data_IF_084534723859
#
_entry.id   IF_084534723859
#
_cell.length_a   1.000
_cell.length_b   1.000
_cell.length_c   1.000
_cell.angle_alpha   90.00
_cell.angle_beta   90.00
_cell.angle_gamma   90.00
#
_symmetry.space_group_name_H-M   'P 1'
#
loop_
_entity.id
_entity.type
_entity.pdbx_description
1 polymer ?
#
# COMPACT_ATOMS: atom_id res chain seq x y z
N UNK A 1 -6.27 12.95 -0.04
CA UNK A 1 -4.88 14.19 0.11
C UNK A 1 -3.56 13.18 -0.29
N UNK A 2 -2.94 13.25 -1.35
CA UNK A 2 -1.34 12.29 -0.99
C UNK A 2 -0.50 13.14 -0.35
N UNK A 3 0.79 12.55 -0.39
CA UNK A 3 1.83 13.19 0.14
C UNK A 3 2.09 14.38 -0.43
N UNK A 4 2.64 14.23 -1.68
CA UNK A 4 2.96 15.09 -2.84
C UNK A 4 1.84 16.48 -3.18
N UNK A 5 0.48 16.20 -2.55
CA UNK A 5 -0.31 17.63 -2.12
C UNK A 5 -0.02 18.39 -1.24
N UNK A 6 1.78 18.00 -0.35
CA UNK A 6 1.78 19.17 0.47
C UNK A 6 3.03 19.16 0.20
N UNK A 7 3.50 18.63 -0.71
CA UNK A 7 4.93 19.12 -1.34
C UNK A 7 4.94 20.57 -2.17
N UNK A 8 4.09 21.02 -2.72
CA UNK A 8 3.47 22.15 -3.69
C UNK A 8 2.62 22.82 -2.93
N UNK A 9 2.88 24.17 -2.27
CA UNK A 9 1.82 25.27 -2.63
C UNK A 9 2.01 25.46 -3.74
N UNK A 10 0.93 26.55 -3.93
CA UNK A 10 -0.19 26.81 -4.98
C UNK A 10 1.03 27.60 -6.74
N UNK A 11 2.69 28.08 -6.04
CA UNK A 11 3.06 28.93 -6.89
C UNK A 11 3.87 28.00 -7.93
N UNK A 12 4.72 26.96 -7.09
CA UNK A 12 5.31 25.93 -8.32
C UNK A 12 4.67 25.01 -9.19
N UNK A 13 3.33 24.96 -8.57
CA UNK A 13 2.03 24.39 -9.76
C UNK A 13 1.61 25.11 -10.68
N UNK A 14 1.50 26.29 -9.80
CA UNK A 14 0.93 27.58 -11.16
C UNK A 14 2.24 27.85 -12.33
N UNK A 15 3.26 27.85 -12.10
CA UNK A 15 4.32 28.00 -12.82
C UNK A 15 4.64 26.56 -13.74
N UNK A 16 4.48 25.39 -13.34
CA UNK A 16 4.08 24.15 -14.33
C UNK A 16 3.43 24.51 -14.87
N UNK A 17 2.38 24.87 -15.06
CA UNK A 17 0.62 24.84 -15.82
C UNK A 17 0.77 26.32 -16.77
N UNK A 18 1.65 27.19 -16.71
CA UNK A 18 2.25 28.23 -17.52
C UNK A 18 2.75 27.68 -18.29
N UNK A 19 3.90 26.58 -18.15
CA UNK A 19 4.93 26.51 -18.98
C UNK A 19 4.15 25.48 -19.94
N UNK A 20 3.43 24.56 -19.41
CA UNK A 20 2.69 23.57 -20.32
C UNK A 20 1.80 24.15 -21.09
N UNK A 21 1.10 25.11 -20.80
CA UNK A 21 0.29 26.28 -22.03
C UNK A 21 1.08 26.74 -22.94
N UNK A 22 1.96 27.46 -22.43
CA UNK A 22 3.38 27.88 -23.46
C UNK A 22 4.06 27.00 -24.08
N UNK A 23 4.04 25.75 -23.85
CA UNK A 23 4.90 24.62 -24.87
C UNK A 23 3.39 24.28 -25.80
N UNK A 24 2.24 24.61 -25.48
CA UNK A 24 0.73 23.63 -25.95
C UNK A 24 0.57 25.01 -27.20
N UNK A 25 0.53 26.05 -26.66
CA UNK A 25 0.98 27.50 -27.41
C UNK A 25 2.13 27.65 -28.45
N UNK A 26 3.08 27.32 -28.33
CA UNK A 26 4.19 27.24 -29.26
C UNK A 26 3.92 25.86 -30.30
N UNK A 27 3.53 24.79 -30.13
CA UNK A 27 3.17 23.74 -30.76
C UNK A 27 2.00 23.99 -31.89
N UNK A 28 0.92 25.16 -31.38
CA UNK A 28 -0.12 25.32 -31.98
C UNK A 28 0.03 26.43 -32.96
N UNK A 29 0.72 27.06 -32.49
CA UNK A 29 1.40 28.29 -33.29
C UNK A 29 2.46 27.91 -34.47
N UNK A 30 2.86 26.40 -34.82
CA UNK A 30 3.94 25.86 -35.77
C UNK A 30 2.40 25.83 -36.68
N UNK A 31 1.31 25.13 -36.10
CA UNK A 31 0.39 24.52 -36.87
C UNK A 31 -0.51 25.46 -37.69
N UNK A 32 -0.98 26.39 -37.08
CA UNK A 32 -1.08 27.73 -37.56
C UNK A 32 -0.71 28.38 -38.56
N UNK A 33 0.65 28.35 -38.60
CA UNK A 33 1.67 28.45 -39.38
C UNK A 33 1.44 28.19 -41.01
N UNK A 34 1.89 26.70 -40.40
CA UNK A 34 1.47 25.70 -41.75
C UNK A 34 0.33 25.91 -42.61
N UNK A 35 -0.62 26.00 -41.76
CA UNK A 35 -1.93 26.00 -42.14
C UNK A 35 -1.81 27.19 -42.85
N UNK A 36 -1.63 28.43 -42.39
CA UNK A 36 -1.56 29.76 -42.97
C UNK A 36 -0.87 29.82 -44.56
N UNK A 37 0.22 29.10 -44.66
CA UNK A 37 0.93 28.63 -45.56
C UNK A 37 0.26 28.00 -46.73
N UNK A 38 -0.34 26.94 -46.19
CA UNK A 38 -0.83 26.09 -47.34
C UNK A 38 -2.66 26.88 -47.39
N UNK A 39 -3.06 27.65 -47.17
CA UNK A 39 -4.49 28.06 -47.24
C UNK A 39 -4.25 28.65 -48.63
N UNK A 40 -6.03 28.56 -49.17
CA UNK A 40 -6.31 28.79 -50.70
C UNK A 40 -6.94 30.06 -50.65
N UNK A 41 -7.02 30.42 -49.37
CA UNK A 41 -8.29 31.57 -49.55
C UNK A 41 -7.13 32.99 -48.66
N UNK A 42 -7.02 34.12 -49.31
CA UNK A 42 -6.39 35.34 -48.22
C UNK A 42 -6.64 35.51 -46.75
N UNK A 43 -8.23 36.04 -46.57
CA UNK A 43 -8.91 35.62 -45.46
C UNK A 43 -8.42 34.75 -44.53
N UNK A 44 -8.26 33.22 -44.85
CA UNK A 44 -8.13 32.23 -43.85
C UNK A 44 -6.48 32.67 -43.65
N UNK A 45 -5.49 33.16 -44.47
CA UNK A 45 -4.40 32.89 -43.92
C UNK A 45 -3.90 34.30 -43.29
N UNK A 46 -4.50 35.48 -43.44
CA UNK A 46 -4.43 36.26 -42.56
C UNK A 46 -5.26 35.89 -40.83
N UNK A 47 -6.58 35.00 -40.98
CA UNK A 47 -7.06 34.69 -39.65
C UNK A 47 -5.93 34.04 -38.98
N UNK A 48 -5.07 33.00 -39.66
CA UNK A 48 -4.43 32.03 -39.40
C UNK A 48 -2.71 32.62 -38.90
N UNK A 49 -2.51 33.40 -39.74
CA UNK A 49 -1.25 34.45 -39.41
C UNK A 49 -1.41 35.35 -37.62
N UNK A 50 -2.95 35.66 -37.59
CA UNK A 50 -3.06 36.48 -36.56
C UNK A 50 -3.22 35.85 -35.34
N UNK A 51 -3.83 33.97 -35.21
CA UNK A 51 -3.49 32.93 -34.35
C UNK A 51 -2.15 32.67 -34.46
N UNK A 52 -1.27 32.86 -35.36
CA UNK A 52 0.33 32.42 -35.15
C UNK A 52 0.80 33.27 -33.80
N UNK A 53 0.54 34.48 -34.51
CA UNK A 53 1.10 35.48 -33.65
C UNK A 53 0.86 35.89 -32.37
N UNK A 54 -0.60 35.60 -31.58
CA UNK A 54 -1.14 35.41 -30.68
C UNK A 54 -0.87 34.55 -30.02
N UNK A 55 -0.08 32.94 -30.41
CA UNK A 55 0.17 31.67 -29.59
C UNK A 55 1.42 31.92 -29.50
N UNK A 56 2.45 32.93 -30.64
CA UNK A 56 3.63 32.83 -30.15
C UNK A 56 3.67 34.06 -28.45
N UNK A 57 3.07 35.30 -28.68
CA UNK A 57 3.27 35.81 -27.60
C UNK A 57 2.81 34.91 -26.62
N UNK A 58 1.67 34.53 -26.76
CA UNK A 58 1.68 33.89 -25.22
C UNK A 58 2.36 32.48 -25.00
N UNK A 59 3.08 32.25 -25.78
CA UNK A 59 4.15 31.49 -25.83
C UNK A 59 5.18 31.46 -25.24
N UNK A 60 5.30 33.07 -25.17
CA UNK A 60 7.52 33.71 -24.42
C UNK A 60 6.56 34.16 -23.60
N UNK A 61 5.45 34.81 -23.06
CA UNK A 61 5.28 35.35 -21.94
C UNK A 61 4.77 34.21 -20.77
N UNK A 62 4.42 33.18 -21.31
CA UNK A 62 3.51 31.77 -20.31
C UNK A 62 5.26 31.26 -19.86
N UNK A 63 6.42 30.94 -20.96
CA UNK A 63 7.85 30.58 -20.43
C UNK A 63 8.02 31.29 -19.48
N UNK A 64 8.14 32.44 -19.86
CA UNK A 64 8.74 33.56 -18.69
C UNK A 64 8.14 33.32 -17.58
N UNK A 65 6.45 33.34 -17.31
CA UNK A 65 6.21 33.27 -16.36
C UNK A 65 6.11 32.03 -15.32
N UNK A 66 6.65 30.77 -16.16
CA UNK A 66 6.48 29.23 -15.86
C UNK A 66 8.10 29.27 -15.61
N UNK A 67 9.22 30.52 -15.56
CA UNK A 67 10.48 29.74 -15.78
C UNK A 67 10.84 29.28 -14.20
N UNK A 68 10.71 29.37 -13.00
CA UNK A 68 10.32 28.95 -11.79
C UNK A 68 9.64 27.39 -11.92
N UNK A 69 9.26 26.68 -12.66
CA UNK A 69 8.49 25.79 -13.09
C UNK A 69 9.54 24.75 -12.21
N UNK A 70 8.73 23.72 -11.26
CA UNK A 70 9.32 22.21 -10.91
C UNK A 70 8.63 21.21 -11.87
N UNK A 71 10.38 20.78 -12.91
CA UNK A 71 10.07 19.73 -13.94
C UNK A 71 9.26 18.61 -13.25
N UNK A 72 9.49 18.01 -12.06
CA UNK A 72 9.27 17.16 -11.24
C UNK A 72 7.47 16.86 -11.45
N UNK A 73 6.84 17.96 -11.20
CA UNK A 73 5.54 18.09 -11.20
C UNK A 73 5.01 17.72 -12.69
N UNK A 74 5.48 16.72 -13.85
CA UNK A 74 5.15 16.48 -14.92
C UNK A 74 5.14 14.65 -14.37
N UNK A 75 5.76 14.41 -12.90
CA UNK A 75 5.64 12.95 -13.02
C UNK A 75 4.55 12.53 -11.22
N UNK A 76 3.59 13.57 -11.65
CA UNK A 76 2.79 14.44 -10.01
C UNK A 76 1.60 13.10 -10.12
N UNK A 77 1.32 12.17 -9.27
CA UNK A 77 0.54 10.82 -9.28
C UNK A 77 -0.41 11.08 -9.48
N UNK A 78 -1.63 10.75 -10.04
CA UNK A 78 -2.77 10.70 -9.62
C UNK A 78 -3.30 10.12 -8.25
N UNK A 79 -4.34 10.92 -7.80
CA UNK A 79 -4.76 10.66 -6.45
C UNK A 79 -5.70 9.44 -6.25
N UNK A 80 -5.25 8.27 -6.75
CA UNK A 80 -5.73 7.20 -6.92
C UNK A 80 -7.27 6.36 -5.44
N UNK A 81 -8.05 5.86 -5.85
CA UNK A 81 -8.62 5.70 -4.52
C UNK A 81 -8.18 4.32 -4.35
N UNK A 82 -7.79 4.15 -2.79
CA UNK A 82 -7.63 2.67 -1.96
C UNK A 82 -8.35 1.95 -2.10
N UNK A 83 -8.44 0.98 -3.12
CA UNK A 83 -9.22 0.02 -3.67
C UNK A 83 -8.00 -1.25 -4.19
N UNK A 84 -8.15 -2.05 -4.17
CA UNK A 84 -7.43 -3.59 -4.07
C UNK A 84 -7.91 -3.64 -5.67
N UNK A 85 -6.76 -3.83 -6.62
CA UNK A 85 -7.05 -4.65 -7.83
C UNK A 85 -5.93 -5.79 -7.58
N UNK A 86 -6.51 -6.84 -7.17
CA UNK A 86 -5.95 -8.04 -7.70
C UNK A 86 -4.52 -8.41 -8.52
N UNK A 87 -3.82 -9.15 -8.44
CA UNK A 87 -2.96 -9.40 -9.30
C UNK A 87 -3.50 -11.37 -10.32
N UNK A 88 -3.53 -10.63 -11.39
CA UNK A 88 -4.64 -12.06 -12.01
C UNK A 88 -3.56 -12.75 -12.76
N UNK A 89 -3.15 -13.81 -13.46
CA UNK A 89 -2.66 -14.71 -14.37
C UNK A 89 -3.03 -14.22 -15.54
N UNK A 90 -4.34 -13.96 -15.40
CA UNK A 90 -4.58 -13.48 -17.10
C UNK A 90 -4.19 -11.81 -17.51
N UNK A 91 -3.75 -11.25 -16.42
CA UNK A 91 -3.05 -10.09 -16.98
C UNK A 91 -1.40 -10.34 -17.59
N UNK A 92 -1.67 -9.07 -18.15
CA UNK A 92 -0.46 -8.98 -19.41
C UNK A 92 0.87 -8.39 -19.11
N UNK A 93 1.81 -9.29 -19.35
CA UNK A 93 3.22 -9.05 -18.48
C UNK A 93 3.81 -7.72 -18.90
N UNK A 94 3.37 -7.06 -19.73
CA UNK A 94 3.92 -5.95 -20.77
C UNK A 94 3.35 -4.96 -19.60
N UNK A 95 2.15 -4.84 -18.78
CA UNK A 95 1.35 -4.23 -18.35
C UNK A 95 1.94 -3.59 -16.73
N UNK A 96 2.46 -4.78 -16.12
CA UNK A 96 2.84 -4.74 -14.77
C UNK A 96 3.87 -3.90 -14.60
N UNK A 97 4.60 -3.05 -15.05
CA UNK A 97 5.10 -1.71 -14.57
C UNK A 97 4.02 -0.61 -14.62
N UNK A 98 2.83 -0.64 -15.10
CA UNK A 98 2.20 0.40 -15.12
C UNK A 98 0.89 -0.04 -13.62
N UNK A 99 0.71 -1.28 -13.39
CA UNK A 99 -0.40 -1.89 -12.28
C UNK A 99 0.63 -1.12 -11.06
N UNK A 100 1.99 -1.62 -11.25
CA UNK A 100 3.01 -1.57 -9.76
C UNK A 100 3.24 -0.04 -9.62
N UNK A 101 3.29 0.63 -10.51
CA UNK A 101 3.12 2.56 -10.29
C UNK A 101 1.97 2.66 -9.44
N UNK A 102 1.19 2.28 -10.26
CA UNK A 102 -0.54 2.43 -9.30
C UNK A 102 -0.53 1.90 -8.18
N UNK A 103 -0.11 0.75 -7.68
CA UNK A 103 0.28 0.06 -6.70
C UNK A 103 0.90 1.09 -5.28
N UNK A 104 2.16 1.65 -6.10
CA UNK A 104 2.67 2.40 -4.90
C UNK A 104 2.11 3.37 -4.66
N UNK A 105 1.19 4.04 -5.44
CA UNK A 105 0.31 5.31 -5.28
C UNK A 105 -0.49 5.44 -4.42
N UNK A 106 -1.15 4.18 -4.49
CA UNK A 106 -2.06 3.24 -3.55
C UNK A 106 -1.53 3.07 -1.74
N UNK A 107 -0.23 2.45 -2.11
CA UNK A 107 0.36 2.14 -0.95
C UNK A 107 1.08 3.47 -0.21
N UNK A 108 1.42 4.12 -1.25
CA UNK A 108 1.66 6.03 -0.75
C UNK A 108 0.71 6.85 0.28
N UNK A 109 -0.59 6.55 -0.48
CA UNK A 109 -1.65 7.30 0.61
C UNK A 109 -1.79 6.53 1.55
N UNK A 110 -1.69 5.45 1.77
CA UNK A 110 -2.17 4.42 3.12
C UNK A 110 -0.82 4.71 4.27
N UNK A 111 -0.01 5.41 3.50
CA UNK A 111 1.13 5.54 4.55
C UNK A 111 0.92 6.76 4.88
N UNK A 112 0.47 7.74 3.75
CA UNK A 112 0.24 8.96 4.17
C UNK A 112 -1.37 9.43 5.54
N UNK A 113 -2.39 8.55 4.76
CA UNK A 113 -3.05 8.56 6.02
C UNK A 113 -2.90 8.24 7.14
N UNK A 114 -2.02 6.89 7.37
CA UNK A 114 -1.73 6.34 8.46
C UNK A 114 -0.82 7.16 9.52
N UNK A 115 0.03 8.11 8.47
CA UNK A 115 0.83 9.03 8.87
C UNK A 115 -0.33 10.05 9.87
N UNK A 116 -1.28 10.68 9.28
CA UNK A 116 -1.75 11.78 9.88
C UNK A 116 -3.36 11.20 10.24
N UNK A 117 -3.76 9.91 10.24
CA UNK A 117 -5.04 9.31 11.12
C UNK A 117 -6.03 10.19 10.49
N UNK A 118 -6.28 10.38 9.02
CA UNK A 118 -7.10 10.71 8.42
C UNK A 118 -7.46 9.55 7.13
N UNK A 119 -7.31 8.78 7.39
CA UNK A 119 -8.17 7.13 6.73
C UNK A 119 -9.18 6.82 7.16
N UNK A 120 -10.70 6.26 6.22
CA UNK A 120 -11.76 5.80 6.93
C UNK A 120 -11.19 4.93 7.50
N UNK A 121 -10.38 3.77 7.49
CA UNK A 121 -9.79 2.78 8.01
C UNK A 121 -8.37 3.11 8.38
N UNK A 122 -8.17 2.17 9.90
CA UNK A 122 -6.86 2.52 10.59
C UNK A 122 -6.37 1.19 10.08
N UNK A 123 -4.69 1.29 10.11
CA UNK A 123 -4.19 0.12 9.75
C UNK A 123 -3.73 -0.30 11.22
N UNK A 124 -4.48 -2.10 11.63
CA UNK A 124 -3.97 -2.98 12.42
C UNK A 124 -2.97 -3.61 12.99
N UNK A 125 -2.37 -3.95 14.18
CA UNK A 125 -1.10 -4.74 13.99
C UNK A 125 -1.15 -5.94 13.38
N UNK A 126 -1.86 -6.47 12.76
CA UNK A 126 -1.90 -7.88 12.22
C UNK A 126 -2.19 -7.28 10.84
N UNK A 127 -2.52 -5.68 10.07
CA UNK A 127 -2.00 -5.39 9.06
C UNK A 127 -0.47 -5.05 9.05
N UNK A 128 0.07 -4.39 10.22
CA UNK A 128 1.40 -4.08 10.23
C UNK A 128 2.13 -5.39 9.72
N UNK A 129 1.89 -6.48 10.22
CA UNK A 129 2.67 -7.40 10.27
C UNK A 129 2.53 -7.83 9.12
N UNK A 130 1.35 -8.26 8.18
CA UNK A 130 1.53 -8.93 6.74
C UNK A 130 1.71 -7.65 6.10
N UNK A 131 1.64 -6.43 6.06
CA UNK A 131 2.67 -5.30 5.17
C UNK A 131 3.84 -5.78 5.46
N UNK A 132 4.78 -5.97 6.35
CA UNK A 132 5.86 -6.11 7.26
C UNK A 132 6.66 -7.34 5.95
N UNK A 133 5.54 -8.50 6.03
CA UNK A 133 6.16 -9.76 5.12
C UNK A 133 6.05 -8.91 3.53
N UNK A 134 5.00 -8.58 3.09
CA UNK A 134 4.66 -8.33 1.77
C UNK A 134 6.06 -7.78 1.51
N UNK A 135 6.39 -6.66 1.85
CA UNK A 135 7.46 -5.71 1.39
C UNK A 135 9.00 -6.18 1.51
N UNK A 136 8.90 -7.50 2.64
CA UNK A 136 10.04 -8.44 2.69
C UNK A 136 10.11 -8.61 1.39
N UNK A 137 9.08 -9.84 1.13
CA UNK A 137 9.49 -10.55 -0.04
C UNK A 137 9.40 -9.68 -1.39
N UNK A 138 8.60 -8.31 -1.34
CA UNK A 138 8.90 -7.71 -2.80
C UNK A 138 10.27 -7.26 -3.30
N UNK A 139 11.07 -6.96 -1.58
CA UNK A 139 12.47 -6.31 -1.96
C UNK A 139 12.77 -7.66 -2.34
N UNK A 140 12.72 -8.96 -2.15
CA UNK A 140 14.01 -9.85 -2.37
C UNK A 140 13.27 -10.26 -3.90
N UNK A 141 12.25 -10.01 -4.45
CA UNK A 141 11.77 -10.18 -5.72
C UNK A 141 12.41 -9.04 -6.36
N UNK A 142 12.40 -8.17 -6.05
CA UNK A 142 12.86 -6.77 -7.19
C UNK A 142 14.49 -6.62 -6.80
N UNK A 143 14.79 -7.23 -5.86
CA UNK A 143 16.50 -7.30 -5.96
C UNK A 143 16.79 -8.35 -6.69
N UNK A 144 16.28 -9.48 -6.84
CA UNK A 144 16.19 -10.60 -7.65
C UNK A 144 16.28 -10.34 -8.74
N UNK A 145 15.38 -9.56 -9.59
CA UNK A 145 14.81 -8.93 -11.12
C UNK A 145 16.33 -8.20 -11.47
N UNK A 146 17.18 -7.32 -10.52
CA UNK A 146 18.32 -6.66 -10.34
C UNK A 146 19.28 -7.74 -10.95
N UNK A 147 19.47 -8.16 -9.81
CA UNK A 147 20.39 -9.40 -10.09
C UNK A 147 20.40 -10.25 -11.59
N UNK A 148 19.30 -10.77 -11.80
CA UNK A 148 19.21 -11.41 -13.14
C UNK A 148 18.89 -10.45 -14.37
N UNK A 149 18.80 -9.26 -14.35
CA UNK A 149 19.15 -8.68 -15.79
C UNK A 149 20.40 -7.94 -15.74
N UNK A 150 21.08 -7.89 -14.71
CA UNK A 150 22.83 -7.64 -14.67
C UNK A 150 23.43 -7.53 -15.39
N UNK A 151 23.13 -9.15 -16.20
CA UNK A 151 23.95 -9.79 -17.32
C UNK A 151 23.86 -9.09 -18.65
N UNK A 152 22.81 -8.43 -18.78
CA UNK A 152 22.09 -7.58 -19.71
C UNK A 152 22.43 -6.32 -19.66
N UNK A 153 22.94 -5.60 -18.87
CA UNK A 153 23.39 -4.07 -18.74
C UNK A 153 24.58 -3.48 -19.48
N UNK A 154 24.46 -2.40 -19.96
CA UNK A 154 25.24 -2.20 -21.64
C UNK A 154 26.70 -1.70 -21.19
N UNK A 155 27.18 -1.99 -19.62
CA UNK A 155 28.73 -1.50 -19.13
C UNK A 155 28.24 -2.24 -17.97
N UNK A 156 29.87 -2.90 -17.73
CA UNK A 156 30.67 -3.34 -16.44
C UNK A 156 30.20 -2.68 -15.58
N UNK A 157 30.09 -1.49 -15.38
CA UNK A 157 30.20 -0.91 -14.18
C UNK A 157 28.12 -0.25 -13.75
N UNK A 158 27.79 -0.64 -15.34
CA UNK A 158 26.00 -0.63 -15.29
C UNK A 158 25.87 -1.96 -14.11
N UNK A 159 26.51 -2.81 -14.47
CA UNK A 159 25.80 -4.39 -13.92
C UNK A 159 26.04 -4.39 -12.48
N UNK A 160 27.47 -3.82 -12.37
CA UNK A 160 27.68 -3.97 -10.45
C UNK A 160 26.84 -2.91 -9.99
N UNK A 161 26.47 -2.03 -10.27
CA UNK A 161 25.47 -1.15 -9.58
C UNK A 161 24.40 -1.86 -9.52
N UNK A 162 23.76 -2.08 -10.33
CA UNK A 162 22.63 -3.35 -10.42
C UNK A 162 22.79 -4.27 -9.19
N UNK A 163 23.71 -5.00 -8.99
CA UNK A 163 23.93 -6.19 -8.17
C UNK A 163 23.95 -5.35 -7.09
N UNK A 164 24.86 -3.65 -6.63
CA UNK A 164 24.72 -3.37 -5.25
C UNK A 164 23.60 -2.83 -5.40
N UNK A 165 22.37 -2.43 -5.61
CA UNK A 165 21.35 -1.48 -5.95
C UNK A 165 20.41 -3.44 -5.07
N UNK A 166 20.53 -4.58 -5.84
CA UNK A 166 19.78 -5.67 -5.19
C UNK A 166 20.38 -6.16 -3.81
N UNK A 167 21.70 -6.00 -3.35
CA UNK A 167 22.21 -6.06 -2.19
C UNK A 167 21.33 -5.23 -1.14
N UNK A 168 21.58 -3.74 -1.57
CA UNK A 168 20.91 -2.56 -0.38
C UNK A 168 18.88 -3.85 -0.14
N UNK A 169 18.38 -3.86 -1.40
CA UNK A 169 16.93 -4.66 -1.54
C UNK A 169 17.00 -5.77 -0.21
N UNK A 170 18.39 -6.12 -0.51
CA UNK A 170 18.27 -7.86 0.22
C UNK A 170 18.43 -7.21 1.74
N UNK A 171 18.90 -6.70 1.84
CA UNK A 171 19.16 -5.36 3.21
C UNK A 171 17.96 -5.47 4.16
N UNK A 172 16.83 -4.79 2.81
CA UNK A 172 15.60 -4.09 3.19
C UNK A 172 14.66 -5.36 3.34
N UNK A 173 14.83 -6.38 2.44
CA UNK A 173 13.89 -7.02 2.95
C UNK A 173 14.32 -7.96 4.16
N UNK A 174 15.71 -8.41 5.13
CA UNK A 174 16.00 -8.44 5.79
C UNK A 174 15.26 -7.81 7.46
N UNK A 175 15.32 -6.46 7.01
CA UNK A 175 15.13 -5.41 8.28
C UNK A 175 13.71 -5.57 8.13
N UNK A 176 12.65 -5.53 7.28
CA UNK A 176 11.75 -5.85 7.22
C UNK A 176 10.92 -7.07 7.47
N UNK A 177 11.66 -8.36 7.08
CA UNK A 177 11.04 -9.40 7.91
C UNK A 177 11.28 -9.61 9.65
N UNK A 178 12.45 -8.82 9.67
CA UNK A 178 12.56 -8.81 11.42
C UNK A 178 11.68 -7.92 11.91
N UNK A 179 11.46 -6.76 11.18
CA UNK A 179 10.30 -5.88 12.07
C UNK A 179 8.99 -6.89 12.39
N UNK A 180 8.37 -7.48 10.64
CA UNK A 180 7.61 -8.62 10.70
C UNK A 180 7.62 -9.43 12.04
N UNK A 181 8.63 -10.15 12.43
CA UNK A 181 8.86 -10.74 13.21
C UNK A 181 8.98 -10.72 14.71
N UNK A 182 9.23 -9.09 14.82
CA UNK A 182 8.83 -8.48 16.00
C UNK A 182 7.41 -8.42 16.46
N UNK A 183 6.45 -8.80 15.61
CA UNK A 183 5.08 -9.07 15.98
C UNK A 183 4.36 -10.49 16.89
N UNK A 184 5.76 -11.04 16.45
CA UNK A 184 5.56 -12.32 17.22
C UNK A 184 4.32 -12.25 18.46
N UNK A 185 3.59 -13.20 19.15
CA UNK A 185 2.66 -13.16 20.42
C UNK A 185 2.14 -11.82 20.58
N UNK A 186 1.88 -11.05 19.17
CA UNK A 186 1.11 -9.53 19.39
C UNK A 186 0.20 -9.70 18.87
N UNK A 187 -0.92 -9.48 19.16
CA UNK A 187 -2.42 -9.88 18.80
C UNK A 187 -2.64 -8.23 19.10
N UNK A 188 -3.55 -7.50 18.17
CA UNK A 188 -5.24 -6.74 18.16
C UNK A 188 -6.46 -7.36 18.78
N UNK A 189 -6.56 -6.94 19.72
CA UNK A 189 -8.15 -6.59 19.86
C UNK A 189 -9.20 -5.85 19.11
N UNK A 190 -9.84 -6.04 18.42
CA UNK A 190 -10.97 -5.00 17.98
C UNK A 190 -11.13 -4.60 19.39
N UNK A 191 -11.31 -3.10 19.03
CA UNK A 191 -12.12 -2.16 19.64
C UNK A 191 -13.95 -2.72 20.44
N UNK A 192 -13.95 -2.76 21.56
CA UNK A 192 -15.09 -3.78 22.50
C UNK A 192 -16.36 -3.01 21.55
N UNK A 193 -15.81 -1.15 21.48
CA UNK A 193 -17.08 -0.19 21.43
C UNK A 193 -17.47 -0.47 19.55
N UNK A 194 -16.65 -1.41 18.22
CA UNK A 194 -16.91 -1.22 17.26
C UNK A 194 -17.61 -2.66 17.09
N UNK A 195 -17.55 -3.82 18.13
CA UNK A 195 -17.79 -4.59 17.80
C UNK A 195 -18.64 -5.34 19.02
N UNK A 196 -19.64 -4.83 20.24
CA UNK A 196 -19.89 -5.35 21.10
C UNK A 196 -20.48 -6.82 21.11
N UNK A 197 -20.82 -7.36 20.17
CA UNK A 197 -21.22 -8.91 19.77
C UNK A 197 -20.71 -9.79 20.12
N UNK A 198 -19.25 -9.54 19.64
CA UNK A 198 -18.69 -10.61 19.32
C UNK A 198 -18.22 -11.25 21.10
N UNK A 199 -18.34 -12.59 20.79
CA UNK A 199 -18.73 -13.66 21.94
C UNK A 199 -16.60 -13.93 22.37
N UNK A 200 -16.92 -13.78 24.01
CA UNK A 200 -15.37 -14.36 24.17
C UNK A 200 -14.76 -15.61 23.56
N UNK A 201 -13.08 -15.58 23.35
CA UNK A 201 -13.09 -16.66 22.13
C UNK A 201 -13.02 -17.97 23.54
N UNK A 202 -13.41 -18.78 23.18
CA UNK A 202 -14.16 -20.15 23.93
C UNK A 202 -12.43 -20.66 24.30
N UNK A 203 -12.00 -21.70 25.41
CA UNK A 203 -11.27 -22.42 26.34
C UNK A 203 -10.77 -23.29 25.10
N UNK A 204 -11.89 -24.20 24.94
CA UNK A 204 -11.26 -25.17 23.81
C UNK A 204 -11.14 -25.49 22.65
N UNK A 205 -11.51 -23.80 22.07
CA UNK A 205 -10.60 -23.30 20.39
C UNK A 205 -9.48 -22.99 20.96
N UNK A 206 -9.17 -22.29 21.84
CA UNK A 206 -7.67 -21.54 22.03
C UNK A 206 -6.74 -22.86 22.65
N UNK A 207 -7.27 -24.15 22.89
CA UNK A 207 -6.53 -25.41 23.32
C UNK A 207 -6.35 -26.25 22.18
N UNK A 208 -6.93 -25.71 21.14
CA UNK A 208 -7.00 -26.85 19.91
C UNK A 208 -6.43 -25.96 18.45
N UNK A 209 -5.42 -25.20 18.91
CA UNK A 209 -4.75 -24.49 17.83
C UNK A 209 -5.64 -24.01 16.88
N UNK A 210 -6.59 -24.45 16.71
CA UNK A 210 -7.14 -23.02 15.64
C UNK A 210 -7.74 -21.81 16.31
N UNK A 211 -6.99 -21.00 15.78
CA UNK A 211 -7.13 -19.28 16.24
C UNK A 211 -8.49 -19.12 16.31
N UNK A 212 -9.09 -18.99 17.15
CA UNK A 212 -10.42 -18.43 17.18
C UNK A 212 -10.26 -17.50 16.66
N UNK A 213 -10.73 -17.14 15.43
CA UNK A 213 -10.50 -15.79 15.05
C UNK A 213 -10.55 -14.57 16.07
N UNK A 214 -10.40 -14.00 16.44
CA UNK A 214 -10.17 -12.87 17.43
C UNK A 214 -11.04 -11.89 16.12
N UNK A 215 -12.31 -11.20 16.78
CA UNK A 215 -13.04 -10.19 16.18
C UNK A 215 -12.12 -9.67 14.81
N UNK A 216 -12.75 -10.56 13.76
CA UNK A 216 -11.70 -9.85 12.08
C UNK A 216 -12.03 -8.71 11.98
N UNK A 217 -11.71 -7.37 12.27
CA UNK A 217 -11.67 -6.28 11.56
C UNK A 217 -10.87 -6.46 9.82
N UNK A 218 -12.30 -6.23 8.89
CA UNK A 218 -12.43 -6.57 7.66
C UNK A 218 -10.41 -6.22 7.57
N UNK A 219 -9.61 -6.73 6.81
CA UNK A 219 -8.07 -6.49 6.18
C UNK A 219 -8.03 -5.27 5.85
N UNK A 220 -7.52 -4.05 6.17
CA UNK A 220 -6.87 -3.10 5.37
C UNK A 220 -6.87 -3.13 3.89
N UNK A 221 -7.30 -2.32 3.21
CA UNK A 221 -6.77 -2.46 1.90
C UNK A 221 -5.68 -2.77 1.03
N UNK A 222 -4.87 -1.42 1.96
CA UNK A 222 -3.13 -1.56 1.86
C UNK A 222 -2.67 -3.08 1.40
N UNK A 223 -2.85 -4.12 2.96
CA UNK A 223 -2.94 -5.56 2.25
C UNK A 223 -3.06 -5.76 0.80
N UNK A 224 -4.36 -5.95 0.60
CA UNK A 224 -4.46 -6.28 -0.41
C UNK A 224 -3.00 -5.82 -1.99
N UNK A 225 -3.47 -4.60 -1.91
CA UNK A 225 -2.35 -3.79 -2.78
C UNK A 225 -0.94 -4.50 -2.08
N UNK A 226 -0.32 -4.21 -1.24
CA UNK A 226 0.73 -4.75 -1.24
C UNK A 226 0.77 -6.44 -1.72
N UNK A 227 -0.02 -6.78 -1.39
CA UNK A 227 0.15 -8.43 -2.29
C UNK A 227 0.44 -8.54 -3.13
N UNK A 228 -0.59 -7.79 -3.96
CA UNK A 228 -0.87 -7.47 -5.74
C UNK A 228 0.67 -7.09 -6.12
N UNK A 229 1.14 -6.30 -5.63
CA UNK A 229 2.15 -5.35 -6.24
C UNK A 229 3.04 -6.27 -5.88
N UNK A 230 3.33 -7.05 -4.85
CA UNK A 230 4.58 -8.82 -4.73
C UNK A 230 4.36 -9.26 -5.47
N UNK A 231 3.31 -9.71 -5.85
CA UNK A 231 2.68 -10.91 -6.90
C UNK A 231 2.70 -10.34 -8.49
N UNK A 232 2.75 -9.34 -8.56
CA UNK A 232 2.74 -8.46 -10.37
C UNK A 232 4.34 -8.67 -10.21
N UNK A 233 5.11 -7.99 -9.52
CA UNK A 233 6.85 -8.00 -9.17
C UNK A 233 7.39 -9.38 -9.66
N UNK A 234 6.64 -10.75 -8.48
CA UNK A 234 6.96 -11.91 -9.01
C UNK A 234 6.45 -12.85 -10.25
N UNK A 235 5.83 -12.48 -11.07
CA UNK A 235 5.31 -12.80 -12.48
C UNK A 235 5.84 -11.85 -13.25
N UNK A 236 6.36 -10.86 -13.38
CA UNK A 236 7.32 -10.15 -14.33
C UNK A 236 8.61 -11.26 -14.25
N UNK A 237 9.01 -11.44 -13.18
CA UNK A 237 9.78 -12.43 -13.19
C UNK A 237 10.11 -13.81 -13.05
N UNK A 238 8.66 -14.21 -12.89
CA UNK A 238 8.67 -15.89 -13.22
C UNK A 238 7.92 -16.48 -14.07
N UNK A 239 6.74 -15.77 -14.59
CA UNK A 239 5.99 -15.89 -15.22
C UNK A 239 4.13 -15.39 -14.97
N UNK A 240 2.92 -15.51 -15.96
CA UNK A 240 1.98 -15.00 -15.15
C UNK A 240 0.97 -15.58 -14.33
N UNK A 241 1.51 -16.70 -14.26
CA UNK A 241 1.01 -17.80 -12.89
C UNK A 241 1.63 -17.85 -11.62
N UNK A 242 2.62 -17.16 -11.48
CA UNK A 242 3.40 -17.21 -10.42
C UNK A 242 2.88 -16.87 -9.18
N UNK A 243 2.73 -17.13 -8.25
CA UNK A 243 2.39 -16.50 -7.00
C UNK A 243 2.86 -16.93 -6.09
N UNK A 244 3.15 -16.08 -4.36
CA UNK A 244 3.63 -16.65 -3.48
C UNK A 244 3.40 -17.82 -2.81
N UNK A 245 2.42 -18.40 -3.15
CA UNK A 245 2.11 -20.07 -2.37
C UNK A 245 2.55 -20.70 -3.43
N UNK A 246 3.32 -20.79 -4.84
CA UNK A 246 3.76 -21.73 -5.56
C UNK A 246 4.70 -22.17 -5.30
N UNK A 247 4.75 -23.85 -5.17
CA UNK A 247 5.75 -24.53 -4.59
C UNK A 247 6.75 -24.58 -5.26
N UNK A 248 7.94 -24.81 -4.24
CA UNK A 248 9.37 -24.88 -4.81
C UNK A 248 9.76 -23.78 -5.31
N UNK A 249 11.08 -23.91 -6.08
CA UNK A 249 12.08 -22.74 -6.53
C UNK A 249 11.76 -22.29 -7.50
N UNK A 250 10.87 -21.32 -7.85
CA UNK A 250 10.10 -20.80 -9.28
C UNK A 250 11.65 -20.72 -9.92
N UNK A 251 11.77 -20.72 -11.58
CA UNK A 251 12.57 -20.74 -12.56
C UNK A 251 12.54 -19.34 -13.16
N UNK A 252 13.13 -18.56 -13.69
CA UNK A 252 13.33 -17.54 -13.63
C UNK A 252 13.25 -17.21 -15.34
N UNK A 253 12.65 -16.77 -15.77
CA UNK A 253 11.96 -16.42 -17.12
C UNK A 253 13.37 -16.03 -18.22
N UNK A 254 13.27 -15.69 -18.93
CA UNK A 254 14.81 -15.34 -19.79
C UNK A 254 14.69 -13.40 -19.53
N UNK A 255 16.17 -13.26 -19.03
CA UNK A 255 16.60 -11.53 -18.92
C UNK A 255 16.00 -10.63 -20.52
N UNK A 256 15.77 -10.94 -21.38
CA UNK A 256 15.50 -10.37 -22.22
C UNK A 256 14.17 -9.87 -22.32
N UNK A 257 13.43 -11.01 -22.09
CA UNK A 257 11.59 -10.91 -21.92
C UNK A 257 11.41 -10.13 -20.82
N UNK A 258 11.79 -10.15 -19.40
CA UNK A 258 11.91 -9.35 -18.43
C UNK A 258 11.92 -8.55 -18.80
N UNK A 259 13.08 -7.97 -19.51
CA UNK A 259 13.09 -6.27 -19.77
C UNK A 259 12.03 -5.91 -20.75
N UNK A 260 11.89 -6.84 -22.07
CA UNK A 260 10.76 -6.38 -22.94
C UNK A 260 9.65 -6.16 -22.14
N UNK A 261 9.02 -6.96 -21.22
CA UNK A 261 7.84 -6.53 -20.70
C UNK A 261 7.98 -5.55 -19.73
N UNK A 262 9.07 -5.34 -18.84
CA UNK A 262 9.16 -3.82 -18.20
C UNK A 262 9.48 -2.78 -19.16
N UNK A 263 9.56 -2.96 -20.17
CA UNK A 263 9.74 -1.58 -21.16
C UNK A 263 11.13 -0.97 -20.67
N UNK A 264 12.28 -1.80 -20.53
CA UNK A 264 13.78 -1.73 -20.66
C UNK A 264 13.98 -1.42 -19.54
N UNK A 265 15.17 -1.52 -19.21
CA UNK A 265 16.10 -1.45 -18.06
C UNK A 265 16.06 0.01 -17.63
N UNK A 266 15.51 1.03 -17.85
CA UNK A 266 15.43 2.04 -17.39
C UNK A 266 13.94 2.24 -16.75
N UNK A 267 13.09 1.83 -16.96
CA UNK A 267 11.72 1.65 -16.65
C UNK A 267 11.85 0.41 -15.65
N UNK A 268 12.32 -0.80 -15.62
CA UNK A 268 12.48 -1.75 -14.75
C UNK A 268 13.31 -1.12 -13.33
N UNK A 269 14.35 -0.22 -13.71
CA UNK A 269 14.75 0.48 -12.74
C UNK A 269 13.86 1.18 -11.76
N UNK A 270 13.27 2.17 -12.44
CA UNK A 270 12.05 3.54 -11.97
C UNK A 270 11.15 2.31 -11.61
N UNK A 271 10.65 1.28 -11.70
CA UNK A 271 9.44 0.56 -11.06
C UNK A 271 9.76 -0.12 -9.85
N UNK A 272 11.36 -0.50 -9.64
CA UNK A 272 12.10 -0.81 -8.25
C UNK A 272 12.18 0.30 -7.44
N UNK A 273 12.44 1.61 -8.00
CA UNK A 273 12.90 2.94 -7.56
C UNK A 273 11.07 3.24 -6.26
N UNK A 274 10.05 3.24 -7.44
CA UNK A 274 9.08 3.21 -6.62
C UNK A 274 8.97 2.62 -5.92
N UNK A 275 8.84 1.09 -5.78
CA UNK A 275 8.57 0.10 -4.36
C UNK A 275 9.41 0.88 -3.61
N UNK A 276 10.73 0.78 -3.56
CA UNK A 276 11.36 0.96 -2.11
C UNK A 276 11.23 2.71 -1.83
N UNK A 277 10.91 3.38 -2.21
CA UNK A 277 10.60 4.73 -2.25
C UNK A 277 8.73 4.53 -1.59
N UNK A 278 8.10 3.56 -1.74
CA UNK A 278 6.95 3.84 -0.61
C UNK A 278 6.94 3.10 0.06
N UNK A 279 8.32 1.99 0.38
CA UNK A 279 8.74 1.31 1.47
C UNK A 279 9.21 1.78 2.26
N UNK A 280 9.81 3.33 2.00
CA UNK A 280 10.22 4.36 2.75
C UNK A 280 8.93 4.85 3.79
N UNK A 281 8.19 5.57 3.01
CA UNK A 281 7.05 5.74 3.42
C UNK A 281 5.98 4.84 4.26
N UNK A 282 6.25 3.80 4.02
CA UNK A 282 5.18 2.90 5.32
C UNK A 282 6.28 2.73 6.33
N UNK A 283 7.56 2.56 6.17
CA UNK A 283 8.19 2.60 7.69
C UNK A 283 8.24 3.65 8.24
N UNK A 284 8.16 5.15 7.65
CA UNK A 284 8.10 6.42 8.30
C UNK A 284 6.73 6.39 9.13
N UNK A 285 5.35 5.55 8.28
CA UNK A 285 4.07 5.92 8.72
C UNK A 285 4.20 4.87 10.11
N UNK A 286 5.02 3.70 9.83
CA UNK A 286 4.46 2.56 10.98
C UNK A 286 4.24 2.51 12.49
N UNK A 287 5.54 3.36 12.87
CA UNK A 287 5.33 3.71 14.24
C UNK A 287 4.20 4.57 14.74
N UNK A 288 3.69 5.68 13.68
CA UNK A 288 2.70 6.79 14.18
C UNK A 288 0.95 5.55 14.47
N UNK A 289 1.18 4.97 13.14
CA UNK A 289 -0.38 3.78 13.18
C UNK A 289 -0.15 2.91 14.75
N UNK A 290 1.53 2.59 15.24
CA UNK A 290 1.27 1.54 16.18
C UNK A 290 0.93 2.38 17.11
N UNK A 291 1.37 3.54 17.44
CA UNK A 291 0.86 4.33 18.80
C UNK A 291 -0.43 4.62 19.19
N UNK A 292 -1.18 5.21 17.48
CA UNK A 292 -2.68 5.02 17.79
C UNK A 292 -3.58 3.37 17.77
N UNK A 293 -2.91 2.32 17.73
CA UNK A 293 -3.17 0.98 18.18
C UNK A 293 -2.86 0.61 19.39
N UNK A 294 -1.60 1.12 19.55
CA UNK A 294 -0.96 0.54 21.06
C UNK A 294 -2.03 -0.10 22.40
N UNK A 295 -3.39 0.31 22.64
CA UNK A 295 -4.22 0.15 23.49
C UNK A 295 -4.98 -0.86 23.16
N UNK A 296 -4.85 -1.49 21.54
CA UNK A 296 -5.97 -2.54 21.60
C UNK A 296 -5.21 -3.51 21.07
N UNK A 297 -3.41 -3.11 21.52
CA UNK A 297 -2.18 -4.72 21.53
C UNK A 297 -2.41 -5.47 22.64
N UNK A 298 -2.72 -7.08 22.68
CA UNK A 298 -2.82 -7.79 23.62
C UNK A 298 -1.49 -8.36 23.19
N UNK A 299 -0.81 -9.55 24.07
CA UNK A 299 0.14 -10.05 24.47
C UNK A 299 -0.10 -11.39 25.27
N UNK A 300 0.54 -12.75 24.94
CA UNK A 300 0.41 -13.90 25.64
C UNK A 300 1.87 -14.16 26.45
N UNK A 301 3.24 -13.60 26.09
CA UNK A 301 4.40 -13.92 26.74
C UNK A 301 4.39 -13.87 28.03
N UNK A 302 4.88 -14.90 28.81
CA UNK A 302 4.69 -15.58 29.73
C UNK A 302 5.91 -14.75 31.15
N UNK A 303 6.71 -14.34 30.18
CA UNK A 303 7.62 -13.22 30.95
C UNK A 303 6.68 -11.58 31.32
N UNK A 304 5.86 -11.60 30.94
CA UNK A 304 4.63 -10.39 30.98
C UNK A 304 3.48 -10.34 31.49
N UNK A 305 3.19 -11.65 32.23
CA UNK A 305 2.04 -11.69 32.44
C UNK A 305 1.87 -10.94 33.91
N UNK A 306 0.66 -9.98 33.90
CA UNK A 306 0.11 -9.75 35.47
C UNK A 306 0.36 -10.56 36.15
N UNK A 307 0.49 -10.51 37.82
CA UNK A 307 0.43 -11.50 38.85
C UNK A 307 -0.77 -12.06 38.76
N UNK A 308 -1.61 -10.79 38.59
CA UNK A 308 -3.46 -11.63 38.95
C UNK A 308 -4.22 -12.16 37.64
N UNK A 309 -3.23 -12.34 36.80
CA UNK A 309 -3.97 -12.58 34.92
C UNK A 309 -4.41 -13.77 35.11
N UNK A 310 -6.01 -13.55 35.03
CA UNK A 310 -6.47 -14.84 34.78
C UNK A 310 -7.03 -15.15 33.80
N UNK A 311 -6.54 -14.25 32.30
CA UNK A 311 -6.81 -14.39 30.70
C UNK A 311 -5.32 -15.03 30.28
N UNK A 312 -5.31 -15.78 29.12
CA UNK A 312 -4.19 -15.85 28.02
C UNK A 312 -3.43 -14.71 27.73
N UNK A 313 -4.67 -13.63 27.51
CA UNK A 313 -3.83 -12.39 26.40
C UNK A 313 -4.23 -11.20 27.56
N UNK A 314 -3.05 -10.43 27.85
CA UNK A 314 -3.29 -9.09 28.91
C UNK A 314 -2.36 -8.29 28.01
N UNK A 315 -2.61 -6.81 27.82
CA UNK A 315 -2.19 -5.49 27.54
C UNK A 315 -0.55 -5.66 27.24
N UNK A 316 -0.40 -5.59 26.23
CA UNK A 316 1.26 -5.17 25.61
C UNK A 316 1.56 -3.72 26.39
N UNK A 317 2.90 -4.58 27.43
CA UNK A 317 3.76 -3.53 28.23
C UNK A 317 4.12 -2.18 26.89
N UNK A 318 4.36 -0.84 27.54
CA UNK A 318 4.86 0.16 26.80
C UNK A 318 5.83 -0.04 26.17
N UNK A 319 7.35 0.01 26.99
CA UNK A 319 8.06 -1.01 26.65
C UNK A 319 8.14 -1.98 25.64
N UNK A 320 7.40 -2.49 24.96
CA UNK A 320 7.06 -3.42 24.30
C UNK A 320 6.67 -3.09 22.95
N UNK A 321 5.50 -1.98 23.05
CA UNK A 321 4.78 -1.02 22.07
C UNK A 321 6.10 -0.14 21.62
N UNK A 322 6.94 0.23 22.19
CA UNK A 322 7.74 1.35 22.12
C UNK A 322 9.16 0.54 21.22
N UNK A 323 9.78 -0.93 21.68
CA UNK A 323 10.37 -1.76 20.73
C UNK A 323 9.55 -2.20 19.58
N UNK A 324 8.83 -2.48 19.00
CA UNK A 324 8.19 -3.01 18.20
C UNK A 324 7.62 -1.13 17.50
N UNK A 325 7.96 -0.34 17.71
CA UNK A 325 7.81 1.10 17.11
C UNK A 325 9.55 0.98 16.62
N UNK A 326 10.40 0.67 17.17
CA UNK A 326 11.60 1.45 17.07
C UNK A 326 12.04 -0.36 16.15
N UNK A 327 11.49 -0.94 15.83
CA UNK A 327 11.94 -2.01 14.92
C UNK A 327 11.86 -1.50 13.39
N UNK A 328 11.22 -0.28 13.60
CA UNK A 328 11.09 0.44 11.80
C UNK A 328 11.91 1.42 11.42
N UNK A 329 12.77 1.41 12.77
CA UNK A 329 14.09 2.57 12.32
C UNK A 329 15.20 1.90 11.28
N UNK A 330 15.86 0.67 11.71
CA UNK A 330 16.03 0.34 10.70
C UNK A 330 16.00 -0.20 9.14
N UNK A 331 14.36 -0.40 8.98
CA UNK A 331 13.53 -0.59 7.65
C UNK A 331 13.82 1.01 7.37
N UNK A 332 13.31 1.69 7.86
CA UNK A 332 13.22 2.95 7.42
C UNK A 332 14.97 3.22 6.54
N UNK A 333 15.30 3.36 7.17
CA UNK A 333 17.48 2.87 6.63
C UNK A 333 17.59 2.37 5.77
N UNK A 334 17.39 1.18 5.85
CA UNK A 334 17.27 -0.05 4.76
C UNK A 334 16.65 0.91 3.29
N UNK A 335 15.71 0.77 3.44
CA UNK A 335 14.85 1.26 2.31
C UNK A 335 15.34 2.56 1.98
N UNK A 336 15.70 3.44 2.64
CA UNK A 336 16.19 4.37 2.31
C UNK A 336 17.61 4.49 1.37
N UNK A 337 18.25 3.42 1.94
CA UNK A 337 19.52 3.35 1.25
C UNK A 337 19.69 2.17 -0.55
N UNK A 338 18.88 1.93 0.13
CA UNK A 338 18.05 1.07 -1.19
C UNK A 338 17.66 1.71 -2.36
N UNK A 339 17.06 3.18 -2.28
CA UNK A 339 16.47 4.09 -3.13
C UNK A 339 17.43 4.67 -3.51
N UNK A 340 18.32 5.31 -2.93
CA UNK A 340 19.69 5.99 -3.06
C UNK A 340 20.46 4.48 -4.15
N UNK A 341 20.77 3.66 -4.18
CA UNK A 341 21.01 2.64 -4.33
C UNK A 341 20.97 2.43 -6.25
N UNK A 342 19.44 2.77 -6.09
CA UNK A 342 18.67 2.81 -7.37
C UNK A 342 18.86 3.72 -8.20
N UNK A 343 19.17 4.65 -7.42
CA UNK A 343 19.00 6.24 -8.05
C UNK A 343 20.30 6.44 -8.47
N UNK A 344 21.25 5.91 -8.17
CA UNK A 344 22.45 5.94 -8.52
C UNK A 344 22.82 5.06 -10.28
N UNK A 345 21.82 4.00 -10.51
CA UNK A 345 21.85 3.70 -11.53
C UNK A 345 21.28 4.27 -12.58
N UNK A 346 20.80 5.15 -12.45
CA UNK A 346 20.02 6.37 -13.66
C UNK A 346 20.98 6.85 -14.64
N UNK A 347 22.21 7.07 -13.78
CA UNK A 347 23.51 7.35 -15.11
C UNK A 347 23.52 6.63 -16.39
N UNK A 348 22.71 5.34 -16.13
CA UNK A 348 23.42 3.91 -16.73
C UNK A 348 22.19 3.70 -17.44
N UNK A 349 21.57 3.59 -16.74
CA UNK A 349 19.83 3.20 -17.40
C UNK A 349 19.32 3.90 -18.14
N UNK A 350 18.84 5.44 -18.10
CA UNK A 350 18.43 6.48 -18.64
C UNK A 350 16.94 6.41 -17.57
N UNK A 351 17.15 5.72 -16.32
CA UNK A 351 15.57 5.99 -15.35
C UNK A 351 15.03 7.88 -15.59
N UNK A 352 14.25 7.69 -15.84
CA UNK A 352 13.59 9.32 -15.88
C UNK A 352 13.62 9.59 -13.40
N UNK A 353 14.32 10.21 -13.20
CA UNK A 353 14.83 11.10 -12.27
C UNK A 353 13.75 12.29 -11.61
N UNK A 354 12.32 12.35 -12.19
CA UNK A 354 11.31 13.47 -11.82
C UNK A 354 10.75 12.90 -10.76
N UNK A 355 9.99 11.52 -10.90
CA UNK A 355 9.42 11.03 -9.55
C UNK A 355 10.60 11.26 -8.62
N UNK A 356 11.51 10.89 -8.39
CA UNK A 356 12.67 10.67 -7.31
C UNK A 356 12.68 12.32 -6.73
N UNK A 357 12.49 13.38 -7.58
CA UNK A 357 12.10 14.38 -6.97
C UNK A 357 11.53 14.89 -6.09
N UNK A 358 10.33 14.33 -6.76
CA UNK A 358 8.80 14.58 -5.97
C UNK A 358 9.06 13.60 -4.55
N UNK A 359 9.53 12.37 -4.71
CA UNK A 359 9.85 11.11 -3.41
C UNK A 359 10.41 12.19 -2.61
N UNK A 360 11.66 12.80 -2.81
CA UNK A 360 12.35 13.62 -1.88
C UNK A 360 11.98 14.71 -1.32
N UNK A 361 10.71 15.65 -1.69
CA UNK A 361 10.47 16.50 -1.03
C UNK A 361 8.76 16.13 -0.18
N UNK A 362 8.84 14.71 -0.60
CA UNK A 362 7.37 13.85 0.39
C UNK A 362 8.29 13.73 1.56
N UNK A 363 9.11 12.91 1.25
CA UNK A 363 10.42 12.24 2.13
C UNK A 363 10.66 13.29 3.41
N UNK A 364 10.96 14.54 3.01
CA UNK A 364 11.49 15.75 3.56
C UNK A 364 10.38 16.23 4.26
N UNK A 365 9.35 16.63 3.94
CA UNK A 365 7.85 16.95 4.82
C UNK A 365 7.61 15.83 5.69
N UNK A 366 7.57 14.48 5.32
CA UNK A 366 7.31 13.49 6.53
C UNK A 366 8.60 13.59 7.60
N UNK A 367 9.87 13.62 7.30
CA UNK A 367 10.65 13.73 8.45
C UNK A 367 10.31 14.99 9.23
N UNK A 368 10.22 16.39 8.59
CA UNK A 368 9.69 17.42 9.39
C UNK A 368 8.66 17.23 10.27
N UNK A 369 7.78 16.96 9.86
CA UNK A 369 6.68 16.38 10.89
C UNK A 369 7.25 15.50 12.22
N UNK A 370 7.72 14.71 11.78
CA UNK A 370 8.20 13.67 12.81
C UNK A 370 9.10 14.11 13.81
N UNK A 371 9.80 15.35 13.63
CA UNK A 371 10.38 16.43 14.79
C UNK A 371 9.39 16.88 15.48
N UNK A 372 8.03 17.11 14.99
CA UNK A 372 6.63 18.34 15.70
C UNK A 372 6.19 17.19 16.59
N UNK A 373 5.90 15.65 16.06
CA UNK A 373 4.96 15.31 16.91
C UNK A 373 5.68 14.51 17.74
N UNK A 374 7.30 14.24 18.06
CA UNK A 374 8.35 14.29 19.23
C UNK A 374 8.01 15.63 20.52
N UNK A 375 7.14 16.09 20.25
CA UNK A 375 7.12 17.27 21.49
C UNK A 375 5.45 17.24 22.01
N UNK A 376 4.91 16.02 21.81
CA UNK A 376 3.53 16.18 22.32
C UNK A 376 3.93 15.99 23.64
N UNK A 377 3.25 15.77 24.69
CA UNK A 377 3.13 15.35 26.31
C UNK A 377 2.13 14.16 26.34
N UNK A 378 2.57 12.96 26.80
CA UNK A 378 1.81 12.06 27.58
C UNK A 378 0.22 12.35 27.81
N UNK A 379 -0.75 12.57 26.96
CA UNK A 379 -1.81 12.84 27.68
C UNK A 379 -2.75 11.61 27.20
N UNK A 380 -2.17 10.77 28.01
CA UNK A 380 -3.71 9.22 28.23
C UNK A 380 -2.93 8.44 29.14
N UNK A 381 -2.80 8.78 30.65
CA UNK A 381 -2.63 7.97 31.44
C UNK A 381 -3.83 8.20 32.81
N UNK A 382 -4.19 8.89 33.18
CA UNK A 382 -5.14 9.83 34.38
C UNK A 382 -6.68 10.22 34.13
N UNK A 383 -6.93 9.35 33.42
CA UNK A 383 -8.88 9.38 33.80
C UNK A 383 -9.63 8.09 33.46
N UNK A 384 -8.99 7.10 33.57
CA UNK A 384 -10.20 5.70 33.14
C UNK A 384 -9.74 4.56 34.51
N UNK A 385 -8.93 4.90 35.68
CA UNK A 385 -8.83 3.94 36.71
C UNK A 385 -9.99 3.95 37.62
N UNK A 386 -10.85 5.16 37.86
CA UNK A 386 -11.91 5.39 38.71
C UNK A 386 -13.80 4.71 37.88
N UNK A 387 -13.48 4.19 36.38
CA UNK A 387 -14.55 3.72 36.46
C UNK A 387 -15.07 2.37 36.61
N UNK A 388 -13.76 1.43 37.03
CA UNK A 388 -13.95 0.04 37.19
C UNK A 388 -14.08 -0.60 38.55
N UNK A 389 -14.29 0.12 39.50
CA UNK A 389 -14.04 -0.22 40.77
C UNK A 389 -15.63 0.31 42.07
N UNK A 390 -16.97 0.78 40.81
CA UNK A 390 -17.70 1.71 41.67
C UNK A 390 -18.99 0.50 42.05
N UNK A 391 -19.30 -0.38 41.40
CA UNK A 391 -19.92 -1.23 41.64
C UNK A 391 -19.88 -2.28 42.70
N UNK A 392 -19.61 -2.35 44.30
CA UNK A 392 -20.21 -3.31 45.10
C UNK A 392 -20.19 -2.41 45.64
N UNK A 393 -21.77 -2.58 46.39
CA UNK A 393 -22.20 -3.04 47.90
C UNK A 393 -24.04 -2.49 47.48
N UNK A 394 -24.82 -2.71 48.42
CA UNK A 394 -25.62 -4.07 48.31
C UNK A 394 -26.91 -3.69 47.99
N UNK A 395 -27.53 -4.60 47.92
CA UNK A 395 -28.95 -4.61 47.27
C UNK A 395 -29.89 -4.02 48.74
N UNK A 396 -30.83 -3.34 48.71
CA UNK A 396 -31.83 -2.90 49.64
C UNK A 396 -33.21 -2.62 48.74
N UNK A 397 -34.13 -3.33 48.95
CA UNK A 397 -35.83 -3.44 48.56
C UNK A 397 -36.27 -1.83 49.13
N UNK A 398 -37.13 -1.75 48.21
CA UNK A 398 -38.73 -1.63 48.22
C UNK A 398 -39.16 -0.41 47.28
N UNK A 399 -39.94 -0.63 46.71
CA UNK A 399 -41.58 -1.10 46.48
C UNK A 399 -41.56 0.53 46.54
N UNK A 400 -42.57 1.23 45.79
CA UNK A 400 -43.88 0.56 44.16
C UNK A 400 -44.37 2.14 43.47
N UNK A 401 -45.58 1.40 42.83
CA UNK A 401 -46.36 2.30 42.25
C UNK A 401 -45.47 3.69 41.23
N UNK A 402 -46.21 3.46 40.07
CA UNK A 402 -46.90 4.49 39.23
C UNK A 402 -46.81 4.97 37.89
N UNK A 403 -47.15 3.71 37.12
CA UNK A 403 -47.89 4.65 35.56
C UNK A 403 -49.00 5.68 35.83
N UNK A 404 -49.38 6.60 34.83
CA UNK A 404 -50.01 5.93 33.67
C UNK A 404 -49.66 7.03 32.76
N UNK A 405 -49.63 6.61 31.11
CA UNK A 405 -50.60 6.76 30.25
C UNK A 405 -50.49 7.75 29.45
N UNK A 406 -50.69 7.60 28.34
CA UNK A 406 -51.55 8.20 26.88
C UNK A 406 -50.24 9.45 25.70
N UNK A 407 -50.36 9.62 24.66
CA UNK A 407 -51.52 9.06 23.80
C UNK A 407 -51.50 9.06 22.79
N UNK A 408 -51.39 8.22 21.50
CA UNK A 408 -51.27 8.17 20.16
C UNK A 408 -51.76 9.45 19.08
N UNK A 409 -51.18 9.67 18.11
CA UNK A 409 -51.58 10.06 16.81
C UNK A 409 -51.10 9.62 15.61
N UNK A 410 -52.09 9.14 14.71
CA UNK A 410 -51.68 8.63 13.45
C UNK A 410 -51.93 8.94 12.33
N UNK A 411 -51.38 8.60 10.70
CA UNK A 411 -51.59 8.27 9.96
C UNK A 411 -50.85 9.74 8.92
N UNK A 412 -51.23 9.25 7.42
CA UNK A 412 -51.46 8.77 6.73
C UNK A 412 -49.71 8.28 5.53
N UNK A 413 -49.71 7.59 4.65
CA UNK A 413 -48.76 7.43 3.65
C UNK A 413 -49.34 7.73 2.43
N UNK A 414 -48.96 7.68 0.73
CA UNK A 414 -49.61 7.16 0.24
C UNK A 414 -48.29 5.98 -0.73
N UNK A 415 -49.35 4.88 -1.42
CA UNK A 415 -49.05 3.59 -2.40
C UNK A 415 -48.18 4.57 -3.39
N UNK A 416 -47.73 3.63 -4.40
CA UNK A 416 -47.90 2.39 -4.68
C UNK A 416 -46.48 2.16 -5.79
N UNK A 417 -45.68 1.40 -6.49
CA UNK A 417 -45.61 0.27 -7.54
C UNK A 417 -44.69 -0.36 -7.54
N UNK A 418 -44.05 -1.68 -7.85
CA UNK A 418 -45.07 -3.05 -8.48
C UNK A 418 -43.97 -3.78 -8.29
N UNK A 419 -44.37 -5.04 -8.24
CA UNK A 419 -43.64 -6.30 -7.78
C UNK A 419 -42.98 -7.03 -9.41
N UNK A 420 -42.76 -8.13 -9.61
CA UNK A 420 -42.44 -9.69 -8.98
C UNK A 420 -41.43 -10.20 -8.31
N UNK A 421 -41.44 -10.98 -7.52
CA UNK A 421 -40.90 -12.24 -7.17
C UNK A 421 -40.91 -13.78 -7.74
N UNK A 422 -39.33 -14.04 -8.41
CA UNK A 422 -38.86 -15.85 -8.49
C UNK A 422 -37.94 -16.11 -7.46
N UNK A 423 -38.16 -16.92 -6.23
CA UNK A 423 -38.62 -18.24 -6.35
C UNK A 423 -37.38 -19.14 -6.56
N UNK A 424 -37.11 -20.06 -5.48
CA UNK A 424 -36.22 -21.13 -6.05
C UNK A 424 -34.56 -21.15 -4.69
N UNK A 425 -34.91 -21.71 -3.92
CA UNK A 425 -34.34 -22.41 -3.38
C UNK A 425 -33.19 -23.76 -3.06
N UNK A 426 -32.81 -24.15 -1.85
CA UNK A 426 -31.77 -24.50 -1.32
C UNK A 426 -31.41 -25.84 -1.59
N UNK A 427 -29.66 -25.72 -1.46
CA UNK A 427 -28.71 -27.01 -2.62
C UNK A 427 -27.92 -27.66 -1.32
N UNK A 428 -28.25 -28.44 -0.68
CA UNK A 428 -27.60 -29.97 0.04
C UNK A 428 -26.86 -30.75 -0.49
N UNK A 429 -25.61 -31.24 -0.22
CA UNK A 429 -25.05 -32.10 -0.67
C UNK A 429 -25.12 -33.39 -0.19
N UNK A 430 -25.41 -34.37 -0.80
CA UNK A 430 -25.54 -35.96 0.29
C UNK A 430 -24.80 -36.80 -0.89
N UNK A 431 -23.44 -37.22 -0.40
CA UNK A 431 -23.16 -38.84 -0.77
C UNK A 431 -22.33 -39.59 -1.97
N UNK A 432 -20.83 -39.74 -1.85
CA UNK A 432 -20.88 -40.89 -1.80
C UNK A 432 -21.11 -42.10 -2.92
N UNK A 433 -19.36 -41.88 -3.52
CA UNK A 433 -19.49 -43.45 -3.83
C UNK A 433 -17.48 -43.66 -4.44
N UNK A 434 -17.02 -44.12 -3.40
CA UNK A 434 -16.74 -45.71 -3.77
C UNK A 434 -16.26 -46.14 -5.44
N UNK A 435 -14.82 -46.43 -5.42
CA UNK A 435 -14.49 -46.92 -6.52
C UNK A 435 -13.01 -47.77 -5.95
N UNK A 436 -12.82 -48.42 -5.49
CA UNK A 436 -11.64 -49.17 -5.23
C UNK A 436 -11.51 -50.27 -6.76
N UNK A 437 -10.39 -50.17 -7.18
CA UNK A 437 -9.96 -51.32 -8.20
C UNK A 437 -8.64 -51.34 -7.57
N UNK A 438 -7.69 -52.19 -7.32
CA UNK A 438 -6.23 -53.22 -7.63
C UNK A 438 -6.26 -53.45 -9.38
N UNK A 439 -4.97 -53.48 -9.60
CA UNK A 439 -3.66 -53.96 -9.13
C UNK A 439 -3.29 -54.84 -10.29
N UNK A 440 -1.81 -54.26 -11.06
CA UNK A 440 -1.00 -55.05 -11.22
C UNK A 440 0.45 -54.95 -11.16
N UNK A 441 0.87 -55.84 -10.18
CA UNK A 441 2.57 -55.86 -9.88
C UNK A 441 2.85 -57.63 -10.33
N UNK A 442 3.78 -56.99 -11.42
CA UNK A 442 4.44 -58.17 -11.87
C UNK A 442 6.09 -58.18 -11.79
N UNK A 443 6.59 -59.31 -11.42
CA UNK A 443 7.99 -59.29 -10.53
C UNK A 443 8.75 -59.75 -12.14
N UNK A 444 9.74 -59.67 -12.80
CA UNK A 444 10.84 -60.03 -12.76
C UNK A 444 12.60 -59.64 -13.05
N UNK A 445 13.54 -59.83 -12.39
CA UNK A 445 15.17 -59.56 -13.03
C UNK A 445 15.07 -59.72 -14.23
N UNK A 446 16.92 -59.62 -14.51
CA UNK A 446 17.82 -60.00 -14.75
C UNK A 446 18.80 -59.16 -15.24
N UNK A 447 19.73 -59.84 -14.31
CA UNK A 447 21.67 -59.08 -14.86
C UNK A 447 22.15 -58.79 -15.79
N UNK A 448 22.79 -57.57 -16.40
CA UNK A 448 24.02 -57.64 -16.27
C UNK A 448 24.65 -56.38 -15.56
#
# INVERSE_FOLDING_TARGET
MTPYALAFAEQPARSYLLRRSAELAWGAGRVARALAQAAPSGHAEVQLQLAHDSLARASVVGRAAGADENPALAAYPLALPLAEHPALPTDRLHTIPDHLADDCERLSRAAFEALHGRGEQQLSGSDLQQLARWRALGNLLSGRALLYVADQAPTPAAADELREAATKLRTAARTWQEAASGWHRVVDVADPRAHPTLPPPGYALVRSGRFAAMPATAPHPALGVAHAATTRMGQLLYGAEWQPSTPGRPEARPAADVLADAGGLARLTETVYRMSATGWQLAAASPVALRRIGARLVTNTVEHRPADAAYRFYPLPGHRAERLAESYKPVLNAERTAASALLRTARHTGMDLRRATLDAAAHQSIAAQRLDTTRFPPRCAAQERDGWNADRAPIARSGAVGQPTTRATAGPAPASSDAPLTREGPWRPGMRESGSSRATRATRATKR
#
